data_IF_885883488291
#
_entry.id   IF_885883488291
#
_cell.length_a   1.000
_cell.length_b   1.000
_cell.length_c   1.000
_cell.angle_alpha   90.00
_cell.angle_beta   90.00
_cell.angle_gamma   90.00
#
_symmetry.space_group_name_H-M   'P 1'
#
loop_
_entity.id
_entity.type
_entity.pdbx_description
1 polymer ?
#
# COMPACT_ATOMS: atom_id res chain seq x y z
N UNK A 1 -54.74 -14.70 55.87
CA UNK A 1 -54.10 -13.41 55.39
C UNK A 1 -52.24 -13.68 54.99
N UNK A 2 -51.73 -14.28 54.69
CA UNK A 2 -51.16 -14.51 52.86
C UNK A 2 -49.94 -13.21 53.52
N UNK A 3 -48.77 -13.54 53.59
CA UNK A 3 -48.31 -14.46 52.77
C UNK A 3 -46.45 -13.74 53.05
N UNK A 4 -45.73 -14.98 53.14
CA UNK A 4 -44.44 -15.11 53.43
C UNK A 4 -44.10 -14.88 52.79
N UNK A 5 -42.59 -13.43 53.08
CA UNK A 5 -41.15 -13.32 52.22
C UNK A 5 -40.87 -14.55 50.98
N UNK A 6 -40.78 -14.07 49.96
CA UNK A 6 -40.15 -15.07 49.01
C UNK A 6 -38.48 -15.13 48.76
N UNK A 7 -37.67 -14.57 49.25
CA UNK A 7 -36.53 -14.12 49.10
C UNK A 7 -35.44 -15.31 47.68
N UNK A 8 -36.25 -14.67 46.41
CA UNK A 8 -35.82 -15.25 45.56
C UNK A 8 -34.14 -14.51 44.88
N UNK A 9 -33.00 -14.97 45.03
CA UNK A 9 -31.97 -14.77 44.60
C UNK A 9 -31.45 -15.22 43.09
N UNK A 10 -31.86 -14.30 42.22
CA UNK A 10 -31.99 -14.77 40.89
C UNK A 10 -30.57 -14.28 40.70
N UNK A 11 -30.30 -15.24 39.80
CA UNK A 11 -28.88 -15.26 39.20
C UNK A 11 -28.96 -15.11 37.54
N UNK A 12 -28.49 -14.07 37.57
CA UNK A 12 -28.48 -13.69 36.12
C UNK A 12 -27.13 -13.20 35.70
N UNK A 13 -26.14 -13.97 34.54
CA UNK A 13 -25.03 -13.82 34.03
C UNK A 13 -25.61 -12.61 33.04
N UNK A 14 -24.79 -11.85 32.69
CA UNK A 14 -24.55 -11.32 31.14
C UNK A 14 -23.38 -11.32 30.55
N UNK A 15 -22.99 -11.61 29.88
CA UNK A 15 -21.83 -11.77 28.99
C UNK A 15 -21.60 -10.55 28.48
N UNK A 16 -20.61 -9.67 28.94
CA UNK A 16 -19.99 -8.62 28.44
C UNK A 16 -19.51 -8.77 27.63
N UNK A 17 -19.89 -8.00 26.37
CA UNK A 17 -19.75 -8.32 25.02
C UNK A 17 -18.59 -7.28 24.36
N UNK A 18 -17.69 -7.92 23.69
CA UNK A 18 -17.08 -7.09 22.75
C UNK A 18 -17.27 -6.10 22.57
N UNK A 19 -16.52 -5.11 23.09
CA UNK A 19 -16.60 -3.56 22.55
C UNK A 19 -16.43 -3.28 21.28
N UNK A 20 -17.33 -2.80 20.85
CA UNK A 20 -17.29 -2.41 19.40
C UNK A 20 -16.58 -0.99 19.53
N UNK A 21 -15.36 -1.39 18.52
CA UNK A 21 -14.76 -0.29 17.90
C UNK A 21 -15.68 0.17 16.26
N UNK A 22 -17.13 0.06 16.75
CA UNK A 22 -18.20 0.78 15.61
C UNK A 22 -17.83 1.90 15.65
N UNK A 23 -17.35 2.93 15.71
CA UNK A 23 -16.60 4.34 15.30
C UNK A 23 -16.78 3.99 14.27
N UNK A 24 -17.97 3.65 13.56
CA UNK A 24 -18.26 4.42 12.15
C UNK A 24 -18.81 5.55 12.39
N UNK A 25 -17.75 6.74 12.48
CA UNK A 25 -17.73 7.82 12.20
C UNK A 25 -18.58 8.04 10.39
N UNK A 26 -19.93 9.20 10.56
CA UNK A 26 -20.50 9.48 9.08
C UNK A 26 -18.82 10.26 8.69
N UNK A 27 -17.92 9.72 8.59
CA UNK A 27 -16.89 9.88 7.82
C UNK A 27 -16.35 9.32 6.59
N UNK A 28 -15.98 9.66 5.53
CA UNK A 28 -15.71 9.16 4.25
C UNK A 28 -14.82 7.44 4.22
N UNK A 29 -15.20 7.07 3.27
CA UNK A 29 -14.43 5.55 3.50
C UNK A 29 -12.83 5.87 3.33
N UNK A 30 -12.52 4.62 3.88
CA UNK A 30 -10.70 4.80 4.14
C UNK A 30 -10.19 4.95 2.64
N UNK A 31 -10.80 4.21 1.71
CA UNK A 31 -10.38 4.57 0.15
C UNK A 31 -11.00 5.78 -0.59
N UNK A 32 -11.77 6.67 -0.23
CA UNK A 32 -12.15 7.84 -0.09
C UNK A 32 -11.42 8.80 0.51
N UNK A 33 -10.60 8.17 1.60
CA UNK A 33 -9.57 9.54 2.45
C UNK A 33 -8.15 9.16 1.13
N UNK A 34 -8.23 7.77 0.98
CA UNK A 34 -6.68 7.42 0.11
C UNK A 34 -6.54 8.13 -0.88
N UNK A 35 -7.84 8.18 -1.51
CA UNK A 35 -8.51 8.90 -3.17
C UNK A 35 -8.16 10.63 -3.00
N UNK A 36 -8.66 11.03 -1.96
CA UNK A 36 -8.46 12.15 -1.96
C UNK A 36 -7.17 12.79 -1.90
N UNK A 37 -5.97 11.93 -0.73
CA UNK A 37 -4.71 12.35 -0.47
C UNK A 37 -4.25 12.50 -2.11
N UNK A 38 -4.23 11.14 -2.76
CA UNK A 38 -3.61 10.86 -4.31
C UNK A 38 -4.44 11.91 -5.12
N UNK A 39 -5.14 12.73 -4.89
CA UNK A 39 -5.59 13.88 -5.61
C UNK A 39 -5.08 15.46 -5.22
N UNK A 40 -4.67 15.49 -3.82
CA UNK A 40 -4.11 16.61 -3.36
C UNK A 40 -2.52 16.55 -3.82
N UNK A 41 -1.86 15.57 -3.47
CA UNK A 41 -0.68 15.09 -3.87
C UNK A 41 -0.08 15.41 -5.44
N UNK A 42 -1.32 14.96 -6.37
CA UNK A 42 -0.91 15.04 -7.81
C UNK A 42 -1.71 17.08 -7.92
N UNK A 43 -2.37 17.55 -7.35
CA UNK A 43 -2.39 18.93 -7.54
C UNK A 43 -1.39 19.83 -7.28
N UNK A 44 -0.72 19.40 -5.63
CA UNK A 44 0.12 19.93 -5.37
C UNK A 44 1.44 19.70 -6.53
N UNK A 45 1.39 18.92 -7.27
CA UNK A 45 3.03 18.48 -8.16
C UNK A 45 2.35 19.64 -9.56
N UNK A 46 1.08 19.65 -9.75
CA UNK A 46 0.23 20.77 -10.70
C UNK A 46 0.67 22.14 -10.63
N UNK A 47 0.53 22.15 -9.36
CA UNK A 47 0.46 24.45 -8.56
C UNK A 47 2.22 24.33 -8.15
N UNK A 48 2.73 23.28 -8.53
CA UNK A 48 3.93 23.47 -8.16
C UNK A 48 4.38 23.50 -6.67
N UNK A 49 3.31 23.16 -5.49
CA UNK A 49 3.61 23.13 -3.97
C UNK A 49 4.47 22.35 -3.59
N UNK A 50 5.66 22.52 -3.61
CA UNK A 50 6.61 21.42 -3.19
C UNK A 50 6.61 21.55 -1.42
N UNK A 51 5.97 22.35 -0.62
CA UNK A 51 5.92 22.37 0.60
C UNK A 51 4.77 21.02 0.77
N UNK A 52 3.81 21.77 -0.24
CA UNK A 52 2.20 20.37 -0.22
C UNK A 52 2.79 19.47 -0.47
N UNK A 53 3.47 19.15 -1.38
CA UNK A 53 3.78 17.84 -2.53
C UNK A 53 5.09 17.51 -0.86
N UNK A 54 5.57 17.76 -0.03
CA UNK A 54 5.95 17.32 0.76
C UNK A 54 5.69 16.91 2.13
N UNK A 55 4.52 17.02 2.22
CA UNK A 55 3.50 16.76 3.33
C UNK A 55 2.58 16.14 3.09
N UNK A 56 2.59 15.35 2.20
CA UNK A 56 1.81 14.61 1.58
C UNK A 56 2.25 13.27 1.21
N UNK A 57 3.47 13.24 0.62
CA UNK A 57 4.43 12.25 1.19
C UNK A 57 4.86 11.00 2.21
N UNK A 58 5.10 9.72 2.19
CA UNK A 58 5.13 8.90 3.64
C UNK A 58 6.74 9.37 3.80
N UNK A 59 6.82 9.38 5.50
CA UNK A 59 8.22 9.70 5.66
C UNK A 59 9.31 9.05 5.33
N UNK A 60 9.17 7.94 5.07
CA UNK A 60 10.39 6.98 4.19
C UNK A 60 10.09 7.34 2.85
N UNK A 61 9.59 7.83 1.75
CA UNK A 61 9.64 8.85 0.77
C UNK A 61 10.43 10.10 0.60
N UNK A 62 10.35 10.80 1.86
CA UNK A 62 11.33 12.11 2.63
C UNK A 62 12.67 11.68 2.78
N UNK A 63 13.26 10.25 2.76
CA UNK A 63 14.92 10.38 3.87
C UNK A 63 15.90 10.56 2.22
N UNK A 64 15.42 10.05 1.33
CA UNK A 64 16.20 10.32 0.12
C UNK A 64 16.69 12.19 0.01
N UNK A 65 15.57 12.77 0.11
CA UNK A 65 16.08 14.33 -0.12
C UNK A 65 16.19 15.14 1.37
N UNK A 66 16.59 14.48 2.27
CA UNK A 66 17.06 14.83 3.53
C UNK A 66 18.26 15.03 3.20
N UNK A 67 19.21 14.24 2.46
CA UNK A 67 20.75 13.99 2.05
C UNK A 67 20.67 14.96 0.71
N UNK A 68 19.78 16.07 0.66
CA UNK A 68 19.94 17.16 -0.46
C UNK A 68 19.38 18.30 0.16
N UNK A 69 19.38 18.47 1.44
CA UNK A 69 18.73 19.57 1.94
C UNK A 69 17.64 19.70 2.29
N UNK A 70 16.79 18.93 2.15
CA UNK A 70 15.39 18.63 2.66
C UNK A 70 14.64 18.22 1.27
N UNK A 71 13.40 17.62 1.67
CA UNK A 71 12.15 17.50 0.39
C UNK A 71 11.73 19.00 -0.50
N UNK A 72 11.44 19.79 0.38
CA UNK A 72 10.88 21.10 0.10
C UNK A 72 11.79 21.87 -1.35
N UNK A 73 13.45 21.54 -0.58
CA UNK A 73 14.36 22.31 -1.38
C UNK A 73 14.10 21.31 -2.91
N UNK A 74 14.49 19.89 -2.75
CA UNK A 74 14.90 19.54 -4.04
C UNK A 74 12.99 19.60 -4.88
N UNK A 75 12.14 19.41 -4.04
CA UNK A 75 11.06 19.06 -4.87
C UNK A 75 10.88 20.72 -5.36
N UNK A 76 11.29 21.86 -5.37
CA UNK A 76 11.12 23.16 -5.48
C UNK A 76 11.84 22.98 -7.34
N UNK A 77 13.04 23.01 -6.60
CA UNK A 77 14.46 22.22 -7.65
C UNK A 77 13.59 21.56 -8.92
N UNK A 78 12.83 20.56 -8.99
CA UNK A 78 12.33 19.85 -9.57
C UNK A 78 11.19 20.70 -10.34
N UNK A 79 10.51 20.74 -9.73
CA UNK A 79 9.47 21.97 -10.34
C UNK A 79 9.45 23.14 -11.00
N UNK A 80 10.78 23.73 -10.79
CA UNK A 80 11.53 24.88 -11.78
C UNK A 80 11.92 24.17 -12.71
N UNK A 81 12.57 23.00 -13.03
CA UNK A 81 13.23 22.33 -14.26
C UNK A 81 12.63 22.30 -15.11
N UNK A 82 12.56 22.12 -16.55
CA UNK A 82 12.02 21.89 -17.65
C UNK A 82 11.41 20.27 -17.35
N UNK A 83 11.64 19.43 -16.52
CA UNK A 83 11.48 18.05 -16.05
C UNK A 83 10.03 17.65 -15.47
N UNK A 84 10.50 19.45 -14.29
CA UNK A 84 9.43 19.36 -13.25
C UNK A 84 8.08 19.94 -14.34
N UNK A 85 8.26 20.72 -15.03
CA UNK A 85 6.89 21.36 -16.46
C UNK A 85 6.35 19.81 -17.05
N UNK A 86 7.35 19.03 -17.35
CA UNK A 86 6.65 17.65 -18.05
C UNK A 86 6.07 16.70 -17.17
N UNK A 87 6.61 17.07 -15.81
CA UNK A 87 5.49 16.17 -14.86
C UNK A 87 4.31 16.97 -14.18
N UNK A 88 4.37 18.34 -13.85
CA UNK A 88 3.14 18.74 -13.68
C UNK A 88 2.25 18.93 -14.91
N UNK A 89 2.89 18.73 -16.33
CA UNK A 89 1.75 17.79 -16.96
C UNK A 89 1.41 16.71 -16.86
N UNK A 90 2.24 15.45 -16.99
CA UNK A 90 1.66 14.24 -16.56
C UNK A 90 0.63 14.49 -15.30
N UNK A 91 1.14 15.02 -14.39
CA UNK A 91 0.41 15.09 -12.98
C UNK A 91 -1.27 15.50 -13.35
N UNK A 92 -1.39 16.84 -14.38
CA UNK A 92 -2.69 17.49 -14.83
C UNK A 92 -3.19 16.43 -15.39
N UNK A 93 -2.58 15.26 -16.48
CA UNK A 93 -3.69 14.40 -16.73
C UNK A 93 -3.90 13.46 -16.17
N UNK A 94 -3.20 13.00 -15.04
CA UNK A 94 -3.58 12.07 -13.87
C UNK A 94 -4.65 12.32 -12.94
N UNK A 95 -4.46 13.47 -12.79
CA UNK A 95 -5.65 14.74 -11.99
C UNK A 95 -6.75 14.71 -12.34
N UNK A 96 -7.15 14.03 -13.70
CA UNK A 96 -8.33 14.56 -14.44
C UNK A 96 -8.52 13.19 -14.91
N UNK A 97 -8.08 12.00 -14.56
CA UNK A 97 -8.00 10.54 -15.19
C UNK A 97 -9.88 10.32 -13.86
N UNK A 98 -10.33 9.76 -15.23
CA UNK A 98 -11.96 9.53 -14.70
C UNK A 98 -11.72 8.27 -14.16
N UNK A 99 -10.61 7.18 -14.01
CA UNK A 99 -11.18 6.08 -13.89
C UNK A 99 -9.50 5.95 -12.27
N UNK A 100 -9.62 6.39 -11.10
CA UNK A 100 -9.28 6.28 -10.37
C UNK A 100 -9.23 4.71 -9.27
N UNK A 101 -9.39 3.96 -9.39
CA UNK A 101 -9.09 2.50 -8.48
C UNK A 101 -8.18 2.80 -7.61
N UNK A 102 -8.69 2.73 -6.12
CA UNK A 102 -8.30 2.61 -4.86
C UNK A 102 -8.75 1.50 -4.09
N UNK A 103 -7.56 0.67 -3.91
CA UNK A 103 -7.91 -0.43 -2.91
C UNK A 103 -6.89 -0.22 -1.71
N UNK A 104 -7.64 -0.23 -0.35
CA UNK A 104 -6.69 -0.43 0.85
C UNK A 104 -7.14 -1.82 1.45
N UNK A 105 -6.22 -1.94 2.38
CA UNK A 105 -5.84 -3.27 2.76
C UNK A 105 -4.92 -2.58 4.26
N UNK A 106 -5.92 -2.35 5.10
CA UNK A 106 -5.57 -1.57 6.65
C UNK A 106 -4.61 -0.14 6.37
N UNK A 107 -3.03 -0.48 6.86
CA UNK A 107 -2.87 0.43 6.86
C UNK A 107 -2.08 0.95 5.23
N UNK A 108 -2.42 0.24 4.81
CA UNK A 108 -1.65 -0.01 3.25
C UNK A 108 -2.58 0.29 2.21
N UNK A 109 -2.23 1.06 0.87
CA UNK A 109 -3.34 1.36 -0.22
C UNK A 109 -2.17 1.24 -1.63
N UNK A 110 -3.04 1.27 -2.11
CA UNK A 110 -2.98 1.00 -3.61
C UNK A 110 -3.44 1.88 -4.57
N UNK A 111 -3.59 3.14 -5.52
CA UNK A 111 -4.27 3.72 -5.87
C UNK A 111 -3.40 3.15 -8.00
N UNK A 112 -4.34 3.07 -8.10
CA UNK A 112 -4.37 2.79 -9.76
C UNK A 112 -4.96 3.66 -11.13
N UNK A 113 -4.65 4.42 -11.24
CA UNK A 113 -4.79 5.23 -12.16
C UNK A 113 -4.37 4.78 -13.47
N UNK A 114 -5.57 4.92 -14.69
CA UNK A 114 -5.82 4.62 -15.60
C UNK A 114 -6.00 5.98 -16.71
N UNK A 115 -5.07 6.08 -17.43
CA UNK A 115 -5.65 7.57 -18.17
C UNK A 115 -5.26 7.13 -19.88
N UNK A 116 -5.74 7.59 -20.33
CA UNK A 116 -5.54 7.45 -22.15
C UNK A 116 -4.08 8.47 -22.46
N UNK A 117 -3.11 8.15 -23.12
CA UNK A 117 -2.02 9.10 -23.95
C UNK A 117 -1.68 8.64 -24.93
N UNK A 118 -1.90 9.47 -25.99
CA UNK A 118 -1.47 9.14 -27.70
C UNK A 118 -2.67 7.88 -27.83
N UNK A 119 -3.28 8.57 -27.76
CA UNK A 119 -4.51 7.12 -28.25
C UNK A 119 -4.22 5.61 -27.45
N UNK A 120 -3.25 5.41 -26.81
CA UNK A 120 -2.79 3.93 -25.86
C UNK A 120 -3.58 4.54 -24.21
N UNK A 121 -4.37 3.73 -24.14
CA UNK A 121 -4.73 3.37 -22.75
C UNK A 121 -3.56 2.90 -21.51
N UNK A 122 -2.87 3.63 -20.63
CA UNK A 122 -1.37 3.79 -20.15
C UNK A 122 -2.50 3.73 -17.98
N UNK A 123 -1.50 2.99 -17.35
CA UNK A 123 -1.87 2.93 -15.71
C UNK A 123 -0.90 3.10 -15.11
N UNK A 124 -0.97 3.87 -14.27
CA UNK A 124 0.34 3.97 -12.68
C UNK A 124 -0.50 3.45 -11.56
N UNK A 125 0.31 2.82 -11.14
CA UNK A 125 0.08 2.67 -9.31
C UNK A 125 1.14 3.27 -8.58
N UNK A 126 0.40 4.18 -7.71
CA UNK A 126 0.97 4.15 -6.60
C UNK A 126 0.55 3.52 -4.99
N UNK A 127 1.48 3.87 -4.99
CA UNK A 127 1.31 3.22 -3.26
C UNK A 127 1.22 4.07 -1.97
N UNK A 128 0.54 3.50 -1.21
CA UNK A 128 -0.46 4.55 0.11
C UNK A 128 0.18 3.50 1.46
N UNK A 129 0.33 4.82 2.20
CA UNK A 129 0.72 4.03 3.51
C UNK A 129 -0.29 4.69 4.81
N UNK A 130 -0.61 4.51 5.71
CA UNK A 130 -1.17 5.70 6.87
C UNK A 130 -0.33 5.72 7.75
N UNK A 131 0.13 6.71 7.61
CA UNK A 131 1.07 7.18 8.81
C UNK A 131 -0.13 8.42 9.56
N UNK A 132 0.00 8.32 10.99
CA UNK A 132 -0.65 8.89 11.90
C UNK A 132 -1.76 9.01 11.70
N UNK A 133 -2.71 8.11 11.23
CA UNK A 133 -4.08 8.53 10.99
C UNK A 133 -4.20 9.12 9.56
N UNK A 134 -3.05 9.51 8.89
CA UNK A 134 -3.02 10.43 7.65
C UNK A 134 -2.66 9.31 6.46
N UNK A 135 -3.46 9.07 4.91
CA UNK A 135 -2.99 8.44 4.39
C UNK A 135 -1.77 9.64 3.48
N UNK A 136 -0.80 8.56 3.01
CA UNK A 136 0.48 9.44 2.73
C UNK A 136 1.38 8.64 1.11
N UNK A 137 1.50 9.32 0.31
CA UNK A 137 2.00 8.68 -0.80
C UNK A 137 2.79 8.29 -0.71
N UNK A 138 3.28 6.65 -1.26
CA UNK A 138 4.67 6.48 -0.89
C UNK A 138 5.02 6.51 -2.83
N UNK A 139 5.76 7.19 -2.82
CA UNK A 139 6.44 8.13 -4.18
C UNK A 139 6.83 6.90 -5.18
N UNK A 140 6.48 6.78 -6.55
CA UNK A 140 5.76 5.36 -7.09
C UNK A 140 6.84 4.51 -7.21
N UNK A 141 6.48 3.44 -7.02
CA UNK A 141 7.67 2.27 -7.18
C UNK A 141 8.74 2.37 -8.28
N UNK A 142 10.20 2.62 -7.74
CA UNK A 142 10.73 1.66 -8.56
C UNK A 142 10.30 0.64 -9.21
N UNK A 143 9.80 1.25 -10.71
CA UNK A 143 9.10 -0.55 -11.22
C UNK A 143 9.71 -1.97 -10.67
N UNK A 144 8.82 -2.11 -9.89
CA UNK A 144 8.82 -3.74 -9.68
C UNK A 144 7.87 -4.53 -10.81
N UNK A 145 8.51 -4.25 -12.08
CA UNK A 145 8.12 -5.17 -13.16
C UNK A 145 7.76 -6.73 -12.89
N UNK A 146 6.60 -6.43 -12.10
CA UNK A 146 5.60 -7.55 -11.93
C UNK A 146 5.33 -7.68 -13.42
N UNK A 147 6.23 -8.51 -13.80
CA UNK A 147 5.99 -9.32 -15.20
C UNK A 147 6.74 -11.20 -14.42
N UNK A 148 5.21 -11.54 -14.35
CA UNK A 148 4.88 -12.60 -13.43
C UNK A 148 4.56 -12.96 -12.49
N UNK A 149 3.36 -13.72 -11.83
CA UNK A 149 3.30 -14.43 -10.47
C UNK A 149 3.60 -15.28 -10.54
N UNK A 150 4.17 -16.24 -9.47
CA UNK A 150 4.29 -16.91 -9.03
C UNK A 150 5.80 -17.16 -8.44
N UNK A 151 6.35 -16.32 -7.08
CA UNK A 151 7.21 -16.17 -6.02
C UNK A 151 6.33 -17.02 -4.93
N UNK A 152 5.64 -18.28 -5.15
CA UNK A 152 5.65 -18.99 -3.55
C UNK A 152 6.87 -18.65 -2.97
N UNK A 153 6.70 -18.02 -1.35
CA UNK A 153 7.81 -17.98 -0.76
C UNK A 153 6.69 -18.34 0.51
N UNK A 154 6.69 -19.49 0.47
CA UNK A 154 5.67 -19.86 1.93
C UNK A 154 6.99 -20.21 3.16
N UNK A 155 7.55 -20.52 4.00
CA UNK A 155 8.34 -20.90 5.08
C UNK A 155 7.23 -20.88 6.26
N UNK A 156 7.21 -22.07 6.53
CA UNK A 156 6.26 -22.56 7.79
C UNK A 156 5.85 -23.91 7.93
N UNK A 157 6.41 -24.57 9.04
CA UNK A 157 6.96 -25.78 9.37
C UNK A 157 5.16 -26.18 10.20
N UNK A 158 5.38 -27.99 9.97
CA UNK A 158 4.74 -28.61 10.65
C UNK A 158 3.34 -29.12 10.40
N UNK A 159 3.08 -30.45 9.88
CA UNK A 159 3.40 -32.37 10.37
C UNK A 159 2.91 -32.92 9.83
N UNK A 160 3.56 -33.90 9.97
CA UNK A 160 2.96 -35.05 10.01
C UNK A 160 2.84 -36.54 8.64
N UNK A 161 3.18 -37.08 8.20
CA UNK A 161 3.10 -38.41 8.14
C UNK A 161 3.97 -39.67 7.02
N UNK A 162 5.16 -40.09 8.11
CA UNK A 162 6.03 -41.38 7.11
C UNK A 162 4.75 -42.53 6.57
N UNK A 163 5.59 -43.69 6.38
CA UNK A 163 6.91 -44.62 6.50
C UNK A 163 7.42 -44.56 5.04
N UNK A 164 8.95 -45.14 5.38
CA UNK A 164 9.23 -46.21 4.02
C UNK A 164 9.88 -45.71 2.33
N UNK A 165 11.36 -45.40 1.60
CA UNK A 165 11.85 -46.72 2.68
C UNK A 165 13.13 -46.59 1.45
N UNK A 166 14.35 -46.68 1.95
CA UNK A 166 15.85 -47.22 1.11
C UNK A 166 16.50 -46.21 0.21
N UNK A 167 17.19 -45.85 0.03
CA UNK A 167 18.88 -46.08 0.47
C UNK A 167 18.91 -46.66 -1.01
N UNK A 168 20.28 -46.14 -1.71
CA UNK A 168 21.27 -46.69 -2.17
C UNK A 168 22.07 -45.53 -3.03
N UNK A 169 23.46 -45.51 -3.12
CA UNK A 169 23.97 -44.89 -3.66
C UNK A 169 24.41 -45.63 -5.34
N UNK A 170 24.96 -45.02 -6.27
CA UNK A 170 25.22 -45.53 -7.16
C UNK A 170 26.21 -44.41 -8.32
N UNK A 171 27.45 -44.92 -8.12
CA UNK A 171 28.56 -44.23 -8.87
C UNK A 171 29.24 -44.52 -10.53
N UNK A 172 29.83 -43.50 -10.27
CA UNK A 172 30.24 -43.62 -12.15
C UNK A 172 29.48 -42.46 -12.90
N UNK A 173 30.65 -42.20 -14.00
CA UNK A 173 31.56 -42.34 -14.54
C UNK A 173 32.18 -40.90 -15.22
N UNK A 174 33.38 -40.86 -15.22
CA UNK A 174 34.34 -39.78 -16.42
C UNK A 174 33.59 -39.13 -17.28
N UNK A 175 34.50 -38.13 -18.01
CA UNK A 175 34.76 -37.68 -19.21
C UNK A 175 34.14 -36.58 -19.96
N UNK A 176 35.18 -35.60 -20.08
CA UNK A 176 36.23 -35.32 -21.81
C UNK A 176 34.93 -33.51 -22.19
N UNK A 177 36.32 -33.01 -22.00
CA UNK A 177 36.20 -31.63 -22.80
C UNK A 177 35.96 -32.03 -24.57
N UNK A 178 35.76 -30.77 -25.00
CA UNK A 178 35.84 -30.65 -26.24
C UNK A 178 35.13 -29.51 -26.91
N UNK A 179 35.70 -28.32 -26.83
CA UNK A 179 36.22 -27.14 -27.85
C UNK A 179 35.12 -27.02 -28.99
N UNK A 180 34.98 -26.43 -29.58
CA UNK A 180 34.43 -25.31 -30.60
C UNK A 180 33.81 -24.32 -30.60
#
# INVERSE_FOLDING_TARGET
MRFSSFTARTVVVPLLAVLAVFAAACGKSEEEKARENVDAWLQAVVDGDAKRYCELLAERSKRPFERQGGCEKVAKQVFDSPAGRFTSGVANVLAKAEKKDVTVDGDTGRARIVFESGGQTRDVTLELRKEDGKWRVLSAPAATTNTGGSTGSNSGSSSTTGPGTAGTATTGTTGTATTR
#
